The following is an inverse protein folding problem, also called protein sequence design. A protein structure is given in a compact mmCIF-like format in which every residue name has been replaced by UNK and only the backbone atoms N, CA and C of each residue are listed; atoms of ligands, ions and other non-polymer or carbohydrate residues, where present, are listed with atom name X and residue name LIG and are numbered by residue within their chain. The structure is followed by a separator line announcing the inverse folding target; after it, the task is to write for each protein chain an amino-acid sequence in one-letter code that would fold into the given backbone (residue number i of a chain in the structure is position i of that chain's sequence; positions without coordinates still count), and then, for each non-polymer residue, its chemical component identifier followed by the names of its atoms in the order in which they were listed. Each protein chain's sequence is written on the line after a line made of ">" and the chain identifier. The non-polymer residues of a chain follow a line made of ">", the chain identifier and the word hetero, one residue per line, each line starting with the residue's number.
data_IF_178519779883
#
_entry.id   IF_178519779883
#
_cell.length_a   1.000
_cell.length_b   1.000
_cell.length_c   1.000
_cell.angle_alpha   90.00
_cell.angle_beta   90.00
_cell.angle_gamma   90.00
#
_symmetry.space_group_name_H-M   'P 1'
#
loop_
_entity.id
_entity.type
_entity.pdbx_description
1 polymer ?
#
# COMPACT_ATOMS: atom_id res chain seq x y z
N UNK A 1 0.76 29.74 -49.42
CA UNK A 1 -0.11 29.38 -48.13
C UNK A 1 0.11 28.27 -47.46
N UNK A 2 0.78 27.68 -46.48
CA UNK A 2 1.56 26.78 -45.90
C UNK A 2 0.52 26.68 -44.35
N UNK A 3 -0.31 25.68 -44.32
CA UNK A 3 -0.97 25.22 -43.45
C UNK A 3 0.05 24.65 -42.20
N UNK A 4 1.00 25.09 -41.49
CA UNK A 4 1.58 24.23 -40.33
C UNK A 4 0.63 23.50 -39.16
N UNK A 5 -0.18 22.67 -39.48
CA UNK A 5 -0.72 22.06 -37.94
C UNK A 5 0.84 22.05 -37.11
N UNK A 6 0.25 22.82 -36.04
CA UNK A 6 1.19 22.57 -34.93
C UNK A 6 0.35 21.76 -34.46
N UNK A 7 0.59 20.43 -34.67
CA UNK A 7 -0.33 19.58 -33.31
C UNK A 7 0.32 19.84 -31.56
N UNK A 8 -0.74 20.87 -31.27
CA UNK A 8 -1.02 20.97 -29.74
C UNK A 8 -0.53 19.78 -29.33
N UNK A 9 0.51 18.85 -28.80
CA UNK A 9 0.77 17.70 -27.77
C UNK A 9 0.14 18.34 -26.45
N UNK A 10 -1.52 18.20 -26.37
CA UNK A 10 -2.12 18.37 -24.97
C UNK A 10 -1.32 17.13 -24.16
N UNK A 11 -0.12 17.65 -23.22
CA UNK A 11 0.20 16.91 -22.20
C UNK A 11 -1.21 16.31 -21.36
N UNK A 12 -1.91 15.31 -21.99
CA UNK A 12 -3.06 14.25 -21.21
C UNK A 12 -2.06 13.71 -20.11
N UNK A 13 -1.74 14.16 -18.99
CA UNK A 13 -1.64 13.33 -17.87
C UNK A 13 -2.16 11.76 -17.98
N UNK A 14 -1.50 10.62 -18.28
CA UNK A 14 -2.08 9.65 -18.14
C UNK A 14 -2.53 9.22 -16.97
N UNK A 15 -2.99 8.20 -15.79
CA UNK A 15 -3.21 7.50 -14.48
C UNK A 15 -1.29 7.52 -14.55
N UNK A 16 -0.72 7.52 -13.14
CA UNK A 16 0.59 6.84 -12.87
C UNK A 16 0.85 6.34 -11.68
N UNK A 17 1.66 5.88 -11.57
CA UNK A 17 2.65 4.98 -9.70
C UNK A 17 3.65 6.24 -9.63
N UNK A 18 3.30 6.10 -8.20
CA UNK A 18 4.93 6.90 -7.85
C UNK A 18 5.76 6.09 -6.77
N UNK A 19 6.57 5.35 -7.02
CA UNK A 19 7.71 4.83 -5.61
C UNK A 19 8.59 5.49 -5.57
N UNK A 20 9.09 4.68 -3.98
CA UNK A 20 9.78 5.18 -3.25
C UNK A 20 11.37 5.24 -4.15
N UNK A 21 11.77 5.10 -4.66
CA UNK A 21 13.00 4.73 -5.58
C UNK A 21 14.02 4.38 -4.47
N UNK A 22 13.76 3.37 -3.55
CA UNK A 22 14.54 1.93 -3.56
C UNK A 22 14.24 1.27 -3.26
N UNK A 23 15.10 -0.21 -2.80
CA UNK A 23 14.62 -1.30 -3.49
C UNK A 23 15.01 -2.23 -2.80
N UNK A 24 14.93 -3.56 -2.03
CA UNK A 24 15.57 -4.41 -1.44
C UNK A 24 16.70 -5.06 -2.87
N UNK A 25 17.86 -4.96 -2.34
CA UNK A 25 18.85 -5.84 -3.05
C UNK A 25 18.58 -7.64 -3.04
N UNK A 26 18.44 -7.56 -1.85
CA UNK A 26 18.51 -9.31 -1.31
C UNK A 26 16.79 -9.45 -1.01
N UNK A 27 16.50 -10.69 -0.90
CA UNK A 27 15.12 -11.50 -0.65
C UNK A 27 14.78 -10.31 0.58
N UNK A 28 13.46 -9.87 0.72
CA UNK A 28 13.52 -9.31 2.00
C UNK A 28 12.72 -10.47 3.26
N UNK A 29 13.54 -10.10 4.48
CA UNK A 29 12.64 -10.85 5.44
C UNK A 29 11.47 -9.89 5.89
N UNK A 30 10.45 -10.22 6.45
CA UNK A 30 9.31 -9.85 6.98
C UNK A 30 9.01 -10.03 8.09
N UNK A 31 8.85 -9.82 9.28
CA UNK A 31 8.54 -9.93 10.74
C UNK A 31 7.18 -8.97 10.87
N UNK A 32 6.51 -9.87 11.55
CA UNK A 32 4.93 -9.60 12.05
C UNK A 32 5.69 -9.60 13.56
N UNK A 33 4.73 -8.46 13.68
CA UNK A 33 5.28 -8.05 15.05
C UNK A 33 3.35 -7.68 15.89
N UNK A 34 2.94 -8.96 16.57
CA UNK A 34 1.97 -9.65 16.75
C UNK A 34 1.69 -8.74 17.95
N UNK A 35 0.02 -7.50 18.13
CA UNK A 35 0.13 -7.39 19.10
C UNK A 35 -0.56 -8.01 20.68
N UNK A 36 -0.84 -7.57 22.03
CA UNK A 36 -0.92 -8.68 22.44
C UNK A 36 -2.31 -8.99 22.73
N UNK A 37 -2.07 -10.69 22.52
CA UNK A 37 -3.06 -11.89 22.72
C UNK A 37 -4.58 -11.51 23.37
N UNK A 38 -4.35 -10.72 24.48
CA UNK A 38 -5.20 -10.70 25.42
C UNK A 38 -6.30 -9.40 25.17
N UNK A 39 -5.84 -9.08 23.82
CA UNK A 39 -6.49 -7.88 23.31
C UNK A 39 -6.84 -7.81 21.73
N UNK A 40 -6.70 -8.48 21.22
CA UNK A 40 -6.31 -9.32 19.82
C UNK A 40 -6.62 -10.77 19.34
N UNK A 41 -7.14 -10.77 18.16
CA UNK A 41 -7.40 -11.83 17.23
C UNK A 41 -6.19 -12.49 16.65
N UNK A 42 -4.89 -12.81 16.98
CA UNK A 42 -3.55 -13.10 16.68
C UNK A 42 -4.26 -13.77 15.70
N UNK A 43 -5.21 -15.31 15.41
CA UNK A 43 -5.30 -15.83 14.55
C UNK A 43 -5.77 -15.84 13.25
N UNK A 44 -6.51 -14.83 13.21
CA UNK A 44 -7.12 -13.57 12.36
C UNK A 44 -6.15 -12.80 11.69
N UNK A 45 -5.65 -12.25 12.70
CA UNK A 45 -4.15 -11.24 12.40
C UNK A 45 -3.32 -12.11 10.94
N UNK A 46 -2.71 -13.09 11.91
CA UNK A 46 -2.03 -13.93 11.12
C UNK A 46 -2.20 -14.23 9.61
N UNK A 47 -3.59 -14.81 9.79
CA UNK A 47 -4.87 -15.68 8.35
C UNK A 47 -4.22 -14.09 7.62
N UNK A 48 -5.21 -13.44 8.02
CA UNK A 48 -5.10 -12.14 7.05
C UNK A 48 -3.89 -11.21 6.23
N UNK A 49 -2.80 -11.11 7.23
CA UNK A 49 -1.85 -10.79 6.57
C UNK A 49 -0.67 -12.30 6.09
N UNK A 50 -0.85 -12.90 6.05
CA UNK A 50 0.26 -13.90 5.33
C UNK A 50 -1.00 -14.50 3.69
N UNK A 51 -2.36 -14.26 3.89
CA UNK A 51 -2.82 -14.03 2.67
C UNK A 51 -2.32 -13.15 1.97
N UNK A 52 -2.23 -11.82 2.56
CA UNK A 52 -1.88 -10.50 1.76
C UNK A 52 -0.37 -10.68 1.19
N UNK A 53 0.34 -11.47 1.51
CA UNK A 53 2.12 -11.32 1.51
C UNK A 53 2.36 -12.29 0.44
N UNK A 54 1.39 -13.75 0.91
CA UNK A 54 1.63 -14.97 0.05
C UNK A 54 0.49 -13.81 -1.55
N UNK A 55 -0.31 -13.50 -1.85
CA UNK A 55 -0.67 -13.12 -3.06
C UNK A 55 0.14 -12.35 -3.59
N UNK A 56 1.27 -11.07 -3.33
CA UNK A 56 2.03 -10.62 -4.00
C UNK A 56 3.16 -11.24 -4.29
N UNK A 57 3.62 -12.68 -3.56
CA UNK A 57 4.48 -13.28 -3.66
C UNK A 57 4.11 -14.21 -5.39
N UNK A 58 2.78 -14.94 -4.88
CA UNK A 58 2.23 -15.55 -5.93
C UNK A 58 1.86 -15.20 -7.15
N UNK A 59 1.37 -13.86 -6.82
CA UNK A 59 1.36 -13.07 -8.24
C UNK A 59 2.48 -12.61 -9.39
N UNK A 60 3.35 -12.09 -8.30
CA UNK A 60 4.88 -12.03 -9.06
C UNK A 60 5.39 -12.92 -9.37
N UNK A 61 5.44 -14.15 -8.66
CA UNK A 61 5.86 -15.33 -9.08
C UNK A 61 5.13 -15.93 -10.20
N UNK A 62 4.25 -15.90 -10.62
CA UNK A 62 3.08 -16.30 -11.72
C UNK A 62 3.44 -15.43 -13.21
N UNK A 63 3.64 -14.18 -13.01
CA UNK A 63 3.85 -13.33 -14.08
C UNK A 63 5.11 -13.43 -14.55
N UNK A 64 6.44 -13.96 -13.91
CA UNK A 64 7.67 -13.55 -14.44
C UNK A 64 8.28 -15.09 -13.89
N UNK A 65 7.78 -15.67 -13.24
CA UNK A 65 8.89 -17.08 -12.72
C UNK A 65 10.12 -16.59 -12.05
N UNK A 66 10.60 -15.39 -11.65
CA UNK A 66 11.78 -14.81 -11.15
C UNK A 66 11.72 -15.18 -9.87
N UNK A 67 12.61 -14.58 -8.96
CA UNK A 67 12.72 -14.96 -7.35
C UNK A 67 12.08 -13.74 -6.88
N UNK A 68 10.92 -14.05 -6.50
CA UNK A 68 9.90 -13.26 -5.66
C UNK A 68 9.82 -13.75 -4.18
N UNK A 69 11.04 -14.54 -3.65
CA UNK A 69 10.85 -14.92 -2.07
C UNK A 69 10.93 -14.28 -0.88
N UNK A 70 9.91 -14.26 -0.51
CA UNK A 70 9.82 -13.19 0.93
C UNK A 70 9.66 -14.23 2.03
N UNK A 71 10.39 -14.38 3.03
CA UNK A 71 10.66 -15.21 4.82
C UNK A 71 10.06 -14.09 5.25
N UNK A 72 8.26 -15.07 5.83
CA UNK A 72 7.91 -14.20 7.10
C UNK A 72 8.53 -14.98 8.17
N UNK A 73 8.91 -14.16 9.37
CA UNK A 73 9.26 -14.61 10.69
C UNK A 73 7.86 -13.83 11.51
N UNK A 74 7.31 -14.31 12.72
CA UNK A 74 6.26 -14.32 13.62
C UNK A 74 6.64 -14.18 14.90
N UNK A 75 6.20 -13.08 15.35
CA UNK A 75 6.71 -12.56 16.73
C UNK A 75 5.85 -12.17 17.46
N UNK A 76 4.92 -12.92 18.87
CA UNK A 76 4.58 -12.67 19.86
C UNK A 76 4.91 -11.29 20.74
N UNK A 77 3.78 -10.68 21.30
CA UNK A 77 3.99 -9.46 21.79
C UNK A 77 5.11 -9.85 23.10
N UNK A 78 4.68 -10.70 23.93
CA UNK A 78 6.12 -11.18 24.75
C UNK A 78 7.16 -11.22 23.74
N UNK A 79 7.72 -11.12 22.85
CA UNK A 79 9.20 -10.99 22.29
C UNK A 79 9.52 -9.53 22.10
N UNK A 80 8.46 -9.22 21.81
CA UNK A 80 8.90 -7.72 20.89
C UNK A 80 8.65 -6.06 21.94
N UNK A 81 7.44 -6.53 22.86
CA UNK A 81 6.77 -5.49 23.39
C UNK A 81 7.37 -4.73 23.74
N UNK A 82 8.79 -4.58 24.45
CA UNK A 82 9.53 -3.72 24.77
C UNK A 82 11.11 -3.54 24.10
N UNK A 83 11.22 -3.99 22.81
CA UNK A 83 12.17 -4.37 21.83
C UNK A 83 12.09 -3.34 20.99
N UNK A 84 13.11 -2.91 20.10
CA UNK A 84 13.53 -1.68 19.48
C UNK A 84 13.90 -2.79 18.08
N UNK A 85 13.43 -2.02 16.90
CA UNK A 85 14.36 -2.39 15.24
C UNK A 85 15.90 -2.91 15.35
N UNK A 86 16.31 -2.58 16.36
CA UNK A 86 17.84 -2.95 16.36
C UNK A 86 17.69 -4.91 17.00
N UNK A 87 16.76 -4.96 17.71
CA UNK A 87 16.79 -6.43 18.34
C UNK A 87 16.47 -7.05 17.14
N UNK A 88 16.01 -6.58 16.04
CA UNK A 88 15.65 -7.41 15.16
C UNK A 88 15.89 -7.33 13.93
N UNK A 89 17.70 -7.44 13.37
CA UNK A 89 18.60 -7.23 12.47
C UNK A 89 18.72 -7.82 11.46
N UNK A 90 17.74 -9.03 11.18
CA UNK A 90 17.43 -9.94 9.94
C UNK A 90 15.94 -8.85 9.75
N UNK A 91 15.56 -8.31 10.00
CA UNK A 91 14.23 -7.85 9.54
C UNK A 91 14.31 -6.95 8.60
N UNK A 92 13.38 -6.58 7.44
CA UNK A 92 13.58 -5.57 6.25
C UNK A 92 12.16 -5.26 6.45
N UNK A 93 11.40 -5.91 6.97
CA UNK A 93 9.54 -5.25 6.61
C UNK A 93 9.32 -5.76 7.93
N UNK A 94 8.84 -4.36 8.79
CA UNK A 94 7.77 -4.73 9.96
C UNK A 94 6.87 -4.75 10.26
N UNK A 95 5.91 -5.38 10.47
CA UNK A 95 4.50 -5.42 10.48
C UNK A 95 3.63 -5.05 11.41
N UNK A 96 3.32 -3.87 11.85
CA UNK A 96 3.18 -4.23 13.11
C UNK A 96 1.37 -3.73 13.21
N UNK A 97 0.59 -3.88 14.26
CA UNK A 97 -1.03 -3.76 14.72
C UNK A 97 -0.81 -2.95 16.25
N UNK A 98 -1.37 -1.79 15.81
CA UNK A 98 -2.19 -0.41 16.84
C UNK A 98 -3.34 -0.57 16.71
N UNK A 99 -3.63 0.28 17.89
CA UNK A 99 -5.45 -0.16 17.79
C UNK A 99 -6.11 0.88 16.75
N UNK A 100 -5.22 1.98 17.04
CA UNK A 100 -5.89 2.94 15.38
C UNK A 100 -5.17 3.96 16.11
N UNK A 101 -5.55 5.65 15.31
CA UNK A 101 -5.70 6.83 15.25
C UNK A 101 -6.66 7.89 15.39
N UNK A 102 -6.76 8.77 15.78
CA UNK A 102 -7.82 9.53 15.42
C UNK A 102 -7.38 10.62 14.25
N UNK A 103 -7.07 9.68 13.10
CA UNK A 103 -6.99 10.51 11.86
C UNK A 103 -7.96 9.56 10.39
N UNK A 104 -7.75 10.06 9.26
CA UNK A 104 -8.62 9.37 8.27
C UNK A 104 -7.50 8.09 7.78
N UNK A 105 -6.45 7.36 8.45
CA UNK A 105 -5.76 6.60 7.73
C UNK A 105 -5.97 5.40 8.35
N UNK A 106 -6.06 4.67 7.91
CA UNK A 106 -6.16 3.27 8.56
C UNK A 106 -5.30 2.32 8.49
N UNK A 107 -4.14 2.43 7.37
CA UNK A 107 -2.92 1.75 7.29
C UNK A 107 -1.39 3.33 7.33
N UNK A 108 -0.05 2.61 7.82
CA UNK A 108 0.66 3.34 7.54
C UNK A 108 1.97 2.81 7.17
N UNK A 109 2.61 2.86 6.24
CA UNK A 109 4.13 2.55 5.86
C UNK A 109 5.67 3.81 6.17
N UNK A 110 6.24 3.93 6.71
CA UNK A 110 7.17 4.71 7.21
C UNK A 110 8.75 3.38 6.42
N UNK A 111 9.59 4.23 6.36
CA UNK A 111 11.37 3.85 6.11
C UNK A 111 11.93 4.29 6.86
N UNK A 112 13.19 3.80 7.14
CA UNK A 112 14.46 4.64 7.19
C UNK A 112 15.68 4.10 6.56
N UNK A 113 15.69 5.03 5.51
CA UNK A 113 17.22 4.59 4.79
C UNK A 113 18.62 5.62 5.27
N UNK A 114 18.57 5.95 6.57
CA UNK A 114 19.45 7.13 7.08
C UNK A 114 20.96 5.91 6.75
N UNK A 115 20.93 5.20 7.67
CA UNK A 115 22.14 3.66 7.28
C UNK A 115 22.27 3.35 6.16
N UNK A 116 23.88 3.33 6.20
CA UNK A 116 24.14 3.00 4.59
C UNK A 116 24.26 1.27 4.72
N UNK A 117 24.27 1.18 6.27
CA UNK A 117 24.66 -0.47 6.20
C UNK A 117 23.37 -1.50 6.88
N UNK A 118 22.15 -0.72 7.10
CA UNK A 118 20.79 -0.83 7.71
C UNK A 118 19.98 -0.42 7.03
N UNK A 119 19.04 -1.07 6.18
CA UNK A 119 17.65 -0.07 6.34
C UNK A 119 16.26 -1.47 6.46
N UNK A 120 15.23 -0.12 6.35
CA UNK A 120 13.88 -1.19 6.66
C UNK A 120 12.68 -0.46 6.82
N UNK A 121 11.41 -0.76 6.66
CA UNK A 121 10.16 -0.71 6.14
C UNK A 121 9.34 -0.68 7.93
N UNK A 122 8.50 0.20 8.19
CA UNK A 122 7.55 -0.20 9.78
C UNK A 122 6.15 0.16 8.80
N UNK A 123 5.34 -0.77 8.75
CA UNK A 123 3.80 -1.28 8.60
C UNK A 123 3.18 -1.00 9.64
N UNK A 124 2.65 -0.01 9.37
CA UNK A 124 1.51 0.13 10.90
C UNK A 124 -0.24 -0.68 10.44
N UNK A 125 -1.10 -1.19 10.89
CA UNK A 125 -2.10 -1.47 10.22
C UNK A 125 -2.69 -0.92 11.60
N UNK A 126 -3.86 -0.07 11.52
CA UNK A 126 -4.80 -0.26 12.51
C UNK A 126 -5.97 -0.89 12.81
N UNK A 127 -5.86 -2.01 14.05
CA UNK A 127 -7.17 -2.79 14.38
C UNK A 127 -8.53 -1.71 14.53
N UNK A 128 -8.69 -0.37 14.60
CA UNK A 128 -9.93 0.19 15.12
C UNK A 128 -9.43 1.70 14.29
N UNK A 129 -10.51 2.14 13.31
CA UNK A 129 -10.90 3.62 13.16
C UNK A 129 -12.55 4.26 13.78
N UNK A 130 -12.11 5.38 13.48
CA UNK A 130 -13.20 6.32 13.62
C UNK A 130 -14.44 6.19 12.71
N UNK A 131 -15.97 5.94 12.57
CA UNK A 131 -17.15 6.52 11.91
C UNK A 131 -17.04 7.71 12.59
N UNK A 132 -17.28 9.10 11.90
CA UNK A 132 -18.23 10.03 12.22
C UNK A 132 -19.27 10.08 11.74
N UNK A 133 -20.48 9.90 12.95
CA UNK A 133 -21.89 10.14 12.99
C UNK A 133 -22.14 11.55 12.69
N UNK A 134 -22.86 12.34 11.84
CA UNK A 134 -23.55 13.29 12.11
C UNK A 134 -25.27 12.98 12.54
N UNK A 135 -25.22 13.57 13.51
CA UNK A 135 -26.81 13.48 14.32
C UNK A 135 -27.00 14.55 14.07
N UNK A 136 -28.71 15.22 12.97
CA UNK A 136 -29.05 16.36 12.82
C UNK A 136 -30.13 16.42 13.90
N UNK A 137 -30.25 17.12 15.03
CA UNK A 137 -31.74 16.94 15.71
C UNK A 137 -32.13 18.26 15.06
N UNK A 138 -33.30 17.81 13.86
CA UNK A 138 -34.50 19.45 14.03
C UNK A 138 -35.50 19.65 14.91
N UNK A 139 -34.93 20.58 15.59
CA UNK A 139 -36.44 21.42 16.44
C UNK A 139 -37.33 22.22 15.78
N UNK A 140 -38.42 22.76 16.79
CA UNK A 140 -39.22 23.86 16.67
C UNK A 140 -38.63 24.77 15.06
N UNK A 141 -38.11 25.33 15.01
CA UNK A 141 -36.91 26.24 14.49
C UNK A 141 -35.63 25.90 14.38
N UNK A 142 -34.87 26.84 13.79
CA UNK A 142 -33.55 27.13 13.54
C UNK A 142 -32.77 27.00 14.31
N UNK A 143 -33.13 27.74 15.56
CA UNK A 143 -32.48 27.56 16.83
C UNK A 143 -32.42 26.67 18.02
N UNK A 144 -33.49 26.23 17.45
CA UNK A 144 -33.56 24.74 18.62
C UNK A 144 -33.17 23.26 17.29
N UNK A 145 -32.55 23.50 16.42
CA UNK A 145 -32.10 22.46 15.82
C UNK A 145 -30.40 22.30 16.30
N UNK A 146 -30.27 21.09 16.72
CA UNK A 146 -28.84 20.72 16.82
C UNK A 146 -28.01 19.63 16.25
N UNK A 147 -26.63 19.91 15.50
CA UNK A 147 -25.77 18.98 14.56
C UNK A 147 -24.70 18.56 15.83
N UNK A 148 -25.16 17.10 16.08
CA UNK A 148 -24.16 16.07 16.97
C UNK A 148 -23.20 15.75 16.42
N UNK A 149 -22.03 15.53 16.01
CA UNK A 149 -20.96 14.92 15.80
C UNK A 149 -20.61 13.76 16.75
N UNK A 150 -20.75 11.96 16.53
CA UNK A 150 -20.56 11.76 17.21
C UNK A 150 -19.67 10.57 16.65
N UNK A 151 -18.20 10.72 17.19
CA UNK A 151 -17.13 9.68 16.76
C UNK A 151 -17.18 8.37 17.96
N UNK A 152 -17.04 7.40 17.17
CA UNK A 152 -17.49 5.98 17.65
C UNK A 152 -16.30 5.16 16.82
N UNK A 153 -15.81 4.55 17.78
CA UNK A 153 -14.38 3.58 17.76
C UNK A 153 -15.31 2.48 17.06
N UNK A 154 -14.62 1.73 15.38
CA UNK A 154 -15.35 0.65 15.58
C UNK A 154 -14.13 -0.48 15.02
N UNK A 155 -14.28 -1.62 15.34
CA UNK A 155 -13.16 -2.63 15.16
C UNK A 155 -13.30 -2.95 13.25
N UNK A 156 -12.12 -2.91 12.71
CA UNK A 156 -12.30 -2.69 11.41
C UNK A 156 -11.97 -4.43 10.56
N UNK A 157 -12.89 -4.74 10.02
CA UNK A 157 -13.01 -6.24 9.59
C UNK A 157 -12.31 -6.56 9.08
N UNK A 158 -12.05 -8.03 9.08
CA UNK A 158 -10.81 -9.13 8.57
C UNK A 158 -10.39 -8.75 7.22
N UNK A 159 -11.33 -8.95 6.51
CA UNK A 159 -11.43 -8.74 4.97
C UNK A 159 -10.88 -7.30 4.74
N UNK A 160 -11.30 -6.48 5.39
CA UNK A 160 -10.61 -4.56 5.21
C UNK A 160 -9.09 -4.89 5.76
N UNK A 161 -9.16 -5.72 6.94
CA UNK A 161 -7.90 -5.67 7.28
C UNK A 161 -6.60 -6.28 6.47
N UNK A 162 -7.05 -7.50 5.77
CA UNK A 162 -6.25 -8.05 4.70
C UNK A 162 -6.21 -6.84 3.63
N UNK A 163 -7.21 -6.17 3.06
CA UNK A 163 -6.97 -4.93 1.86
C UNK A 163 -6.00 -3.67 2.56
N UNK A 164 -6.20 -3.47 3.62
CA UNK A 164 -4.92 -2.80 4.67
C UNK A 164 -3.36 -3.00 4.20
N UNK A 165 -3.49 -4.37 4.79
CA UNK A 165 -2.23 -5.24 4.99
C UNK A 165 -1.73 -4.95 3.44
N UNK A 166 -2.92 -5.73 2.10
CA UNK A 166 -2.16 -5.52 1.13
C UNK A 166 -1.66 -4.82 0.09
N UNK A 167 -2.02 -3.09 0.94
CA UNK A 167 -2.05 -2.09 0.20
C UNK A 167 -0.35 -1.73 1.10
N UNK A 168 -0.64 -1.31 2.00
CA UNK A 168 0.86 -1.46 2.99
C UNK A 168 1.86 -2.14 2.48
N UNK A 169 1.69 -3.51 2.54
CA UNK A 169 2.47 -4.40 1.94
C UNK A 169 3.57 -3.88 0.87
N UNK A 170 2.43 -3.39 -0.33
CA UNK A 170 2.82 -3.07 -1.50
C UNK A 170 3.92 -1.78 -1.23
N UNK A 171 3.65 -1.23 -0.48
CA UNK A 171 4.62 0.30 0.15
C UNK A 171 6.23 -0.44 0.57
N UNK A 172 5.65 -1.21 1.44
CA UNK A 172 6.96 -2.09 1.87
C UNK A 172 7.59 -2.53 0.48
N UNK A 173 7.11 -3.44 -0.07
CA UNK A 173 8.03 -3.38 -1.57
C UNK A 173 8.41 -2.22 -2.57
N UNK A 174 8.29 -1.27 -1.91
CA UNK A 174 8.87 0.12 -2.38
C UNK A 174 7.86 0.72 -3.50
N UNK A 175 6.67 0.53 -3.31
CA UNK A 175 5.69 1.05 -4.28
C UNK A 175 5.22 2.37 -3.90
N UNK A 176 5.10 3.18 -4.26
CA UNK A 176 4.04 4.61 -3.51
C UNK A 176 2.63 4.41 -4.27
N UNK A 177 1.82 5.59 -3.84
CA UNK A 177 0.68 5.31 -4.63
C UNK A 177 0.58 5.56 -5.88
N UNK A 178 -0.43 4.32 -6.55
CA UNK A 178 -1.36 4.91 -7.88
C UNK A 178 -2.06 6.25 -8.11
N UNK A 179 -2.07 7.15 -9.17
CA UNK A 179 -2.38 8.29 -8.85
C UNK A 179 -3.70 8.29 -10.00
N UNK A 180 -5.30 8.26 -10.12
CA UNK A 180 -5.95 8.93 -11.45
C UNK A 180 -5.64 10.44 -11.52
N UNK A 181 -5.75 10.51 -12.67
CA UNK A 181 -5.91 12.04 -12.96
C UNK A 181 -6.87 12.18 -14.23
N UNK A 182 -7.35 11.38 -14.74
CA UNK A 182 -8.24 11.31 -15.88
C UNK A 182 -9.90 12.04 -15.29
N UNK A 183 -10.40 12.39 -16.21
CA UNK A 183 -11.82 13.21 -15.57
C UNK A 183 -12.69 11.88 -15.56
N UNK A 184 -12.87 11.60 -14.56
CA UNK A 184 -13.86 11.17 -14.38
C UNK A 184 -15.54 11.22 -14.40
N UNK A 185 -15.38 12.79 -14.77
CA UNK A 185 -17.11 12.91 -15.36
C UNK A 185 -17.22 12.42 -16.61
N UNK A 186 -16.27 12.67 -17.74
CA UNK A 186 -16.44 12.25 -19.18
C UNK A 186 -15.95 10.80 -19.04
N UNK A 187 -15.46 10.24 -18.59
CA UNK A 187 -14.67 8.46 -18.25
C UNK A 187 -14.47 7.76 -17.64
N UNK A 188 -14.78 6.65 -17.55
CA UNK A 188 -14.69 5.44 -16.18
C UNK A 188 -13.09 5.72 -15.53
N UNK A 189 -13.20 6.49 -14.14
CA UNK A 189 -12.22 6.16 -13.65
C UNK A 189 -11.17 4.35 -13.12
N UNK A 190 -10.36 4.11 -13.22
CA UNK A 190 -10.37 2.67 -12.73
C UNK A 190 -9.65 3.27 -11.13
N UNK A 191 -10.15 2.55 -10.36
CA UNK A 191 -9.11 2.83 -8.83
C UNK A 191 -9.34 1.18 -8.26
N UNK A 192 -9.04 0.38 -9.06
CA UNK A 192 -9.17 -1.02 -8.80
C UNK A 192 -7.97 -1.58 -8.22
N UNK A 193 -6.35 -0.56 -8.69
CA UNK A 193 -5.32 -0.42 -7.84
C UNK A 193 -5.25 -0.85 -6.48
N UNK A 194 -4.42 -1.76 -6.14
CA UNK A 194 -4.14 -1.98 -4.75
C UNK A 194 -3.73 -0.87 -4.20
N UNK A 195 -2.71 -0.29 -4.62
CA UNK A 195 -2.11 1.35 -4.77
C UNK A 195 -2.68 2.20 -4.94
N UNK A 196 -3.94 2.29 -4.77
CA UNK A 196 -4.43 3.62 -4.73
C UNK A 196 -4.62 4.32 -3.45
N UNK A 197 -4.46 5.19 -3.33
CA UNK A 197 -4.23 5.57 -2.10
C UNK A 197 -5.87 6.19 -1.41
N UNK A 198 -6.65 5.31 -1.45
CA UNK A 198 -7.81 5.01 -0.50
C UNK A 198 -8.46 3.78 -0.37
N UNK A 199 -8.94 3.32 0.72
CA UNK A 199 -9.07 2.03 0.81
C UNK A 199 -10.30 2.36 1.54
N UNK A 200 -11.44 2.22 1.47
CA UNK A 200 -12.86 2.07 2.42
C UNK A 200 -13.36 0.79 2.88
N UNK A 201 -13.53 0.85 4.09
CA UNK A 201 -13.76 0.16 5.05
C UNK A 201 -15.10 -0.10 5.67
N UNK A 202 -15.50 -1.02 6.08
CA UNK A 202 -16.68 -1.64 6.52
C UNK A 202 -18.18 -1.74 5.06
N UNK A 203 -17.09 -1.73 3.79
CA UNK A 203 -18.12 -1.99 2.60
C UNK A 203 -18.15 -3.79 2.08
N UNK A 204 -17.64 -4.33 3.05
CA UNK A 204 -17.29 -5.60 2.37
C UNK A 204 -16.44 -6.01 1.55
N UNK A 205 -15.93 -5.50 0.66
CA UNK A 205 -15.33 -5.41 -0.08
C UNK A 205 -13.89 -6.40 -0.48
N UNK A 206 -13.63 -7.08 -0.94
CA UNK A 206 -12.10 -8.01 -1.22
C UNK A 206 -11.48 -7.22 -2.16
N UNK A 207 -10.61 -6.19 -2.08
CA UNK A 207 -9.06 -6.25 -3.04
C UNK A 207 -8.25 -6.94 -3.03
N UNK A 208 -7.65 -7.13 -4.43
CA UNK A 208 -6.62 -7.81 -5.01
C UNK A 208 -5.77 -6.98 -5.53
N UNK A 209 -4.24 -7.55 -5.28
CA UNK A 209 -3.01 -6.79 -6.59
C UNK A 209 -3.57 -6.99 -7.87
N UNK A 210 -3.25 -6.03 -8.77
CA UNK A 210 -4.08 -5.73 -9.89
C UNK A 210 -2.47 -6.22 -10.65
N UNK A 211 -2.44 -6.16 -11.94
CA UNK A 211 -1.63 -6.31 -12.94
C UNK A 211 -0.69 -5.01 -13.32
N UNK A 212 -1.16 -4.32 -13.03
CA UNK A 212 -0.84 -2.81 -12.62
C UNK A 212 -0.21 -2.63 -11.79
N UNK A 213 -0.38 -2.91 -10.46
CA UNK A 213 0.53 -2.78 -9.56
C UNK A 213 1.63 -3.63 -9.92
N UNK A 214 1.73 -5.05 -10.37
CA UNK A 214 2.80 -6.27 -10.69
C UNK A 214 3.58 -5.36 -11.69
N UNK A 215 3.42 -5.29 -12.65
CA UNK A 215 4.21 -4.75 -13.83
C UNK A 215 4.72 -3.73 -12.96
N UNK A 216 4.38 -2.82 -12.07
CA UNK A 216 5.26 -1.63 -11.30
C UNK A 216 6.32 -2.45 -10.57
N UNK A 217 5.68 -3.58 -10.20
CA UNK A 217 7.30 -3.77 -9.03
C UNK A 217 8.40 -4.88 -9.87
N UNK A 218 8.02 -5.44 -10.89
CA UNK A 218 8.47 -5.93 -12.52
C UNK A 218 9.77 -5.07 -12.94
N UNK A 219 8.91 -3.54 -12.92
CA UNK A 219 9.88 -1.76 -13.56
C UNK A 219 10.57 -1.76 -12.27
N UNK A 220 10.64 -2.50 -11.16
CA UNK A 220 11.66 -1.80 -10.08
C UNK A 220 12.36 -2.92 -9.85
N UNK A 221 12.72 -3.90 -9.92
CA UNK A 221 13.26 -5.18 -9.28
C UNK A 221 13.32 -5.79 -10.55
N UNK A 222 12.81 -5.82 -11.83
CA UNK A 222 13.11 -6.52 -12.87
C UNK A 222 12.41 -7.83 -12.66
N UNK A 223 12.49 -8.89 -14.23
CA UNK A 223 11.77 -9.91 -14.07
C UNK A 223 12.42 -11.41 -13.30
N UNK A 224 13.77 -10.67 -13.13
CA UNK A 224 14.70 -12.16 -12.30
C UNK A 224 14.18 -11.63 -10.79
N UNK A 225 13.25 -10.78 -10.08
CA UNK A 225 13.13 -10.40 -8.92
C UNK A 225 14.24 -10.00 -8.01
N UNK A 226 14.13 -10.70 -6.67
CA UNK A 226 14.97 -10.14 -5.59
C UNK A 226 16.46 -10.45 -5.80
N UNK A 227 17.60 -10.07 -5.48
CA UNK A 227 18.77 -10.82 -5.75
C UNK A 227 19.89 -10.54 -6.59
N UNK A 228 18.95 -10.49 -7.51
CA UNK A 228 19.50 -10.00 -9.20
C UNK A 228 20.00 -8.74 -9.34
N UNK A 229 20.49 -8.36 -10.41
CA UNK A 229 21.35 -6.50 -11.07
C UNK A 229 19.68 -6.21 -10.95
N UNK A 230 19.41 -4.97 -11.00
CA UNK A 230 17.98 -4.48 -10.73
C UNK A 230 17.89 -3.74 -12.26
N UNK A 231 16.88 -3.16 -13.32
CA UNK A 231 17.01 -2.40 -13.68
C UNK A 231 18.07 -0.84 -13.60
N UNK A 232 18.66 -0.63 -14.84
CA UNK A 232 19.56 0.65 -14.11
C UNK A 232 19.16 1.90 -13.55
N UNK A 233 17.49 2.00 -13.64
CA UNK A 233 16.80 3.13 -13.15
C UNK A 233 15.44 2.45 -12.98
N UNK A 234 15.46 3.10 -11.26
CA UNK A 234 13.97 2.47 -10.71
C UNK A 234 13.12 4.39 -10.93
N UNK A 235 12.21 4.40 -11.86
CA UNK A 235 10.96 5.76 -11.89
C UNK A 235 10.89 6.03 -10.68
N UNK A 236 11.11 7.57 -10.41
CA UNK A 236 10.16 7.86 -9.33
C UNK A 236 8.61 8.40 -9.61
N UNK A 237 8.35 8.02 -10.47
CA UNK A 237 6.88 8.53 -11.28
C UNK A 237 6.75 7.48 -12.56
N UNK A 238 6.20 7.24 -13.24
CA UNK A 238 5.75 6.23 -13.97
C UNK A 238 4.43 6.27 -14.60
N UNK A 239 4.20 6.54 -16.02
CA UNK A 239 2.77 6.86 -16.51
C UNK A 239 2.85 5.06 -16.82
N UNK A 240 1.24 5.24 -16.22
CA UNK A 240 0.27 3.83 -16.68
C UNK A 240 0.64 2.82 -18.40
N UNK A 241 0.48 4.46 -19.16
CA UNK A 241 0.67 3.91 -20.68
C UNK A 241 2.20 3.57 -21.42
N UNK A 242 3.16 4.05 -20.07
CA UNK A 242 4.21 3.44 -20.44
C UNK A 242 4.92 2.50 -19.84
N UNK A 243 4.22 1.75 -18.93
CA UNK A 243 3.99 -0.19 -18.18
C UNK A 243 3.19 -0.62 -19.16
N UNK A 244 2.65 -0.05 -20.74
CA UNK A 244 2.02 -1.01 -21.66
C UNK A 244 2.68 -1.43 -22.84
N UNK A 245 3.15 -0.03 -23.32
CA UNK A 245 3.70 -0.46 -24.46
C UNK A 245 5.33 0.17 -24.65
N UNK A 246 5.84 -0.11 -23.39
CA UNK A 246 7.18 0.23 -23.25
C UNK A 246 8.09 1.21 -23.86
N UNK A 247 8.17 2.38 -23.51
CA UNK A 247 8.10 3.53 -23.66
C UNK A 247 9.91 3.78 -23.63
N UNK A 248 10.48 3.02 -24.00
CA UNK A 248 11.57 2.55 -24.07
C UNK A 248 12.69 3.24 -23.31
N UNK A 249 12.59 2.40 -21.57
CA UNK A 249 13.88 3.36 -20.59
C UNK A 249 14.01 4.90 -20.68
N UNK A 250 12.36 5.44 -20.80
CA UNK A 250 12.56 7.20 -20.84
C UNK A 250 12.20 6.86 -19.02
N UNK A 251 13.50 8.79 -18.87
CA UNK A 251 13.07 8.90 -17.35
C UNK A 251 11.25 9.67 -16.94
N UNK A 252 10.53 8.67 -17.51
CA UNK A 252 9.18 9.00 -17.58
C UNK A 252 8.31 7.23 -17.38
N UNK A 253 9.10 6.40 -17.52
CA UNK A 253 8.91 5.04 -17.49
C UNK A 253 10.21 4.58 -18.59
#
# INVERSE_FOLDING_TARGET
>A
MAFACVGLFTNAYGDYFKTVGVYHVDNPTVCIMYPDETTSDIPMLKEQTFSAINEWQTKLVNATGGNWNMTSTEYPWSEHGEATVEDYPECTIFVNYIYGVENESVGRTGFDFSSSVRYYYWIEIDLNTVERKISVSLGENFNESNVEIKTEWFEIPPNDIRNIVLHEFGHGLGLEHYYVTSDCRTEECDYSPIMFGSIDVFEGLEKNVTDKDIKMLIRIYGEDGFGYPTPKWIPRTCDIQCLEVDCGNSRMC
#
